data_IF_973659091779
#
_entry.id   IF_973659091779
#
_cell.length_a   1.000
_cell.length_b   1.000
_cell.length_c   1.000
_cell.angle_alpha   90.00
_cell.angle_beta   90.00
_cell.angle_gamma   90.00
#
_symmetry.space_group_name_H-M   'P 1'
#
loop_
_entity.id
_entity.type
_entity.pdbx_description
1 polymer ?
#
# COMPACT_ATOMS: atom_id res chain seq x y z
N UNK A 1 77.77 -69.65 18.74
CA UNK A 1 77.46 -68.71 18.31
C UNK A 1 76.95 -68.82 16.83
N UNK A 2 75.63 -68.24 16.24
CA UNK A 2 75.40 -68.07 15.33
C UNK A 2 75.85 -66.51 14.94
N UNK A 3 76.36 -65.82 13.75
CA UNK A 3 76.46 -64.74 13.39
C UNK A 3 75.20 -64.16 12.71
N UNK A 4 74.28 -63.32 13.36
CA UNK A 4 73.45 -62.77 12.57
C UNK A 4 73.60 -62.28 11.06
N UNK A 5 72.95 -62.63 9.94
CA UNK A 5 72.60 -62.13 8.78
C UNK A 5 72.32 -60.56 8.82
N UNK A 6 71.93 -60.44 7.44
CA UNK A 6 71.61 -58.77 7.64
C UNK A 6 69.99 -58.54 7.23
N UNK A 7 69.78 -59.48 7.51
CA UNK A 7 67.68 -59.79 7.19
C UNK A 7 67.18 -59.05 8.34
N UNK A 8 66.54 -58.18 8.72
CA UNK A 8 65.92 -57.97 9.65
C UNK A 8 64.47 -58.40 9.96
N UNK A 9 64.30 -59.36 8.99
CA UNK A 9 62.86 -59.90 9.21
C UNK A 9 63.14 -61.34 9.90
N UNK A 10 64.51 -61.47 10.60
CA UNK A 10 64.60 -62.55 10.92
C UNK A 10 65.12 -62.54 11.94
N UNK A 11 64.28 -63.06 13.18
CA UNK A 11 65.15 -63.47 14.92
C UNK A 11 65.99 -64.30 14.78
N UNK A 12 67.35 -64.14 14.74
CA UNK A 12 68.66 -64.89 14.68
C UNK A 12 68.54 -65.16 16.25
N UNK A 13 68.90 -66.62 16.47
CA UNK A 13 69.13 -67.14 17.50
C UNK A 13 70.15 -66.85 18.48
N UNK A 14 70.46 -66.12 19.55
CA UNK A 14 71.31 -65.72 20.11
C UNK A 14 71.99 -66.67 21.37
N UNK A 15 71.47 -67.73 21.05
CA UNK A 15 72.41 -68.85 21.60
C UNK A 15 73.69 -69.25 21.31
N UNK A 16 74.26 -68.87 22.24
CA UNK A 16 76.06 -69.21 23.03
C UNK A 16 75.92 -70.49 23.64
N UNK A 17 76.11 -71.56 22.38
CA UNK A 17 76.97 -72.81 22.59
C UNK A 17 77.76 -73.35 23.57
N UNK A 18 78.28 -73.71 24.54
CA UNK A 18 79.67 -73.98 24.80
C UNK A 18 79.95 -75.32 25.10
N UNK A 19 80.74 -75.92 24.12
CA UNK A 19 81.42 -76.98 24.29
C UNK A 19 82.84 -76.89 25.13
N UNK A 20 82.39 -78.07 25.96
CA UNK A 20 83.58 -78.12 26.99
C UNK A 20 84.34 -79.57 26.78
N UNK A 21 85.73 -79.36 26.35
CA UNK A 21 86.43 -80.59 26.10
C UNK A 21 87.66 -80.40 27.10
N UNK A 22 87.07 -81.53 28.05
CA UNK A 22 88.28 -82.27 29.08
C UNK A 22 89.58 -83.05 28.76
N UNK A 23 90.70 -82.56 28.53
CA UNK A 23 91.74 -83.24 28.45
C UNK A 23 92.41 -83.80 29.06
N UNK A 24 92.13 -85.11 29.32
CA UNK A 24 92.91 -86.33 30.42
C UNK A 24 94.13 -86.88 29.91
N UNK A 25 95.40 -86.80 30.58
CA UNK A 25 96.57 -87.74 29.90
C UNK A 25 96.16 -89.44 31.18
N UNK A 26 96.34 -90.19 29.83
CA UNK A 26 96.01 -91.88 30.66
C UNK A 26 97.44 -92.16 31.54
N UNK A 27 97.71 -92.46 32.79
CA UNK A 27 99.00 -92.14 33.91
C UNK A 27 99.18 -93.60 33.26
N UNK A 28 99.17 -94.72 32.57
CA UNK A 28 99.36 -95.69 32.15
C UNK A 28 100.16 -95.99 31.44
N UNK A 29 99.09 -95.02 30.01
CA UNK A 29 99.73 -95.69 28.76
C UNK A 29 100.39 -94.11 28.09
N UNK A 30 100.27 -93.28 28.83
CA UNK A 30 100.72 -91.61 28.53
C UNK A 30 100.12 -91.46 27.10
N UNK A 31 98.62 -91.81 26.72
CA UNK A 31 98.03 -91.26 25.87
C UNK A 31 96.95 -89.91 26.36
N UNK A 32 96.77 -89.22 25.52
CA UNK A 32 95.42 -87.56 25.59
C UNK A 32 94.17 -88.71 25.69
N UNK A 33 93.39 -88.31 26.20
CA UNK A 33 91.98 -88.69 26.13
C UNK A 33 90.87 -87.75 26.58
N UNK A 34 90.24 -87.44 25.23
CA UNK A 34 89.42 -85.98 25.24
C UNK A 34 87.69 -86.72 25.60
N UNK A 35 87.40 -86.10 26.31
CA UNK A 35 85.85 -85.90 26.86
C UNK A 35 85.21 -84.65 26.54
N UNK A 36 84.32 -84.60 25.63
CA UNK A 36 83.47 -83.72 25.12
C UNK A 36 82.32 -83.60 25.87
N UNK A 37 81.87 -82.33 26.22
CA UNK A 37 80.29 -82.04 27.04
C UNK A 37 80.29 -81.41 25.90
N UNK A 38 78.81 -81.46 25.58
CA UNK A 38 78.26 -80.88 24.09
C UNK A 38 77.07 -79.91 25.61
N UNK A 39 76.70 -79.03 24.97
CA UNK A 39 75.42 -77.94 25.56
C UNK A 39 73.95 -79.14 25.78
N UNK A 40 72.81 -78.86 26.09
CA UNK A 40 71.53 -79.76 26.39
C UNK A 40 70.97 -79.00 24.51
N UNK A 41 71.02 -77.88 24.57
CA UNK A 41 70.78 -77.14 23.12
C UNK A 41 71.85 -77.04 22.17
N UNK A 42 72.22 -77.48 21.51
CA UNK A 42 72.85 -77.88 19.74
C UNK A 42 72.14 -77.42 18.53
N UNK A 43 71.12 -76.85 18.50
CA UNK A 43 69.93 -76.35 17.56
C UNK A 43 69.82 -74.81 17.18
N UNK A 44 70.63 -74.03 16.39
CA UNK A 44 70.62 -72.76 16.32
C UNK A 44 69.06 -72.43 15.40
N UNK A 45 67.85 -71.40 16.12
CA UNK A 45 66.74 -71.86 16.03
C UNK A 45 66.42 -70.34 15.13
N UNK A 46 66.25 -70.17 14.09
CA UNK A 46 66.20 -68.82 13.27
C UNK A 46 64.66 -68.64 12.73
N UNK A 47 64.05 -67.62 13.21
CA UNK A 47 62.62 -67.33 13.12
C UNK A 47 62.20 -66.55 11.96
N UNK A 48 61.62 -66.30 11.11
CA UNK A 48 61.24 -65.11 9.94
C UNK A 48 59.70 -64.73 10.31
N UNK A 49 59.96 -63.45 10.75
CA UNK A 49 58.97 -62.57 11.49
C UNK A 49 58.37 -61.87 10.35
N UNK A 50 57.25 -62.02 9.84
CA UNK A 50 56.05 -61.80 8.99
C UNK A 50 55.84 -60.25 9.08
N UNK A 51 55.87 -59.65 8.34
CA UNK A 51 55.56 -57.78 8.60
C UNK A 51 53.96 -57.97 8.80
N UNK A 52 53.22 -57.29 9.72
CA UNK A 52 52.14 -56.74 10.24
C UNK A 52 51.35 -55.50 9.43
N UNK A 53 50.16 -56.02 8.82
CA UNK A 53 49.29 -54.57 8.00
C UNK A 53 48.00 -54.51 9.42
N UNK A 54 48.02 -53.09 8.81
CA UNK A 54 46.46 -52.59 9.71
C UNK A 54 46.28 -50.99 9.09
N UNK A 55 45.10 -50.94 9.05
CA UNK A 55 44.61 -49.72 8.14
C UNK A 55 43.57 -49.28 8.89
N UNK A 56 42.96 -47.85 8.92
CA UNK A 56 41.90 -46.88 9.38
C UNK A 56 41.23 -46.51 8.85
N UNK A 57 39.66 -46.24 9.13
CA UNK A 57 39.07 -45.03 7.54
C UNK A 57 38.42 -44.03 9.01
N UNK A 58 38.53 -43.11 8.14
CA UNK A 58 37.68 -41.50 8.72
C UNK A 58 36.74 -41.47 8.29
N UNK A 59 35.44 -40.79 8.62
CA UNK A 59 34.21 -40.06 7.54
C UNK A 59 34.68 -38.78 7.38
N UNK A 60 33.42 -38.40 6.59
CA UNK A 60 33.20 -36.96 5.95
C UNK A 60 31.86 -36.81 5.76
N UNK A 61 31.71 -35.79 6.94
CA UNK A 61 30.10 -35.13 6.08
C UNK A 61 30.14 -33.43 5.82
N UNK A 62 29.21 -33.56 5.18
CA UNK A 62 28.66 -32.27 4.84
C UNK A 62 27.77 -31.29 5.33
N UNK A 63 27.33 -30.50 5.48
CA UNK A 63 26.17 -29.65 5.99
C UNK A 63 25.67 -28.64 4.93
N UNK A 64 24.53 -28.47 4.54
CA UNK A 64 24.03 -27.22 3.36
C UNK A 64 23.79 -28.28 2.18
N UNK A 65 24.76 -29.05 1.66
CA UNK A 65 24.14 -29.84 0.07
C UNK A 65 25.29 -31.02 0.32
N UNK A 66 24.42 -31.78 -1.03
CA UNK A 66 25.25 -33.50 -0.76
C UNK A 66 26.61 -33.47 -1.33
N UNK A 67 27.20 -34.25 -0.29
CA UNK A 67 28.47 -34.90 -0.56
C UNK A 67 28.73 -35.05 -1.99
N UNK A 68 29.80 -35.18 -2.51
CA UNK A 68 30.13 -36.01 -4.04
C UNK A 68 31.44 -36.96 -3.78
N UNK A 69 30.96 -37.85 -4.86
CA UNK A 69 32.49 -38.82 -4.73
C UNK A 69 33.65 -37.44 -4.62
N UNK A 70 34.77 -37.86 -4.07
CA UNK A 70 36.00 -37.15 -4.49
C UNK A 70 36.30 -35.59 -4.22
N UNK A 71 35.21 -35.17 -3.47
CA UNK A 71 34.95 -33.87 -3.03
C UNK A 71 36.10 -33.20 -2.43
N UNK A 72 36.45 -34.01 -1.17
CA UNK A 72 37.34 -33.34 -0.02
C UNK A 72 38.36 -34.60 -0.42
N UNK A 73 39.51 -33.48 0.10
CA UNK A 73 40.86 -34.31 -0.02
C UNK A 73 41.32 -34.16 1.61
N UNK A 74 41.92 -35.62 1.55
CA UNK A 74 42.72 -36.08 3.27
C UNK A 74 44.28 -36.77 2.84
N UNK A 75 45.10 -35.84 4.04
CA UNK A 75 46.18 -36.32 3.90
C UNK A 75 46.58 -37.23 5.01
N UNK A 76 47.25 -38.32 5.04
CA UNK A 76 47.97 -38.79 6.38
C UNK A 76 48.98 -38.65 6.75
N UNK A 77 49.64 -37.73 7.17
CA UNK A 77 51.36 -37.75 7.64
C UNK A 77 51.96 -38.79 8.54
N UNK A 78 53.13 -38.62 8.87
CA UNK A 78 53.99 -39.23 9.95
C UNK A 78 54.00 -38.54 10.99
N UNK A 79 54.81 -38.69 12.02
CA UNK A 79 55.27 -37.90 13.06
C UNK A 79 56.21 -36.41 12.77
N UNK A 80 56.61 -36.50 11.46
CA UNK A 80 57.99 -35.72 10.89
C UNK A 80 56.86 -34.48 9.89
N UNK A 81 56.03 -35.01 9.87
CA UNK A 81 54.65 -34.25 8.93
C UNK A 81 54.77 -34.49 7.17
N UNK A 82 55.65 -35.52 6.95
CA UNK A 82 55.73 -35.87 6.15
C UNK A 82 54.01 -36.82 5.38
N UNK A 83 53.83 -36.42 3.90
CA UNK A 83 52.73 -37.12 3.43
C UNK A 83 52.88 -38.37 2.97
N UNK A 84 52.21 -39.36 3.69
CA UNK A 84 52.58 -40.99 3.53
C UNK A 84 51.70 -41.03 2.29
N UNK A 85 49.67 -40.36 2.22
CA UNK A 85 49.15 -41.52 1.96
C UNK A 85 48.09 -40.09 1.49
N UNK A 86 47.47 -39.77 0.12
CA UNK A 86 46.45 -38.99 -0.07
C UNK A 86 45.26 -39.36 -0.73
N UNK A 87 43.79 -39.23 -0.16
CA UNK A 87 42.77 -40.00 -0.51
C UNK A 87 41.43 -39.26 -0.24
N UNK A 88 40.62 -39.06 -0.82
CA UNK A 88 39.23 -38.72 -0.89
C UNK A 88 38.13 -39.23 -0.21
N UNK A 89 36.90 -38.47 0.08
CA UNK A 89 35.70 -39.12 0.44
C UNK A 89 35.07 -39.83 -1.09
N UNK A 90 34.31 -40.61 -0.51
CA UNK A 90 33.21 -41.08 -1.16
C UNK A 90 31.72 -40.73 -0.76
N UNK A 91 30.76 -40.35 -1.47
CA UNK A 91 29.77 -40.01 -1.50
C UNK A 91 28.92 -40.86 -0.42
N UNK A 92 29.37 -41.71 0.42
CA UNK A 92 28.91 -42.21 1.76
C UNK A 92 29.57 -41.49 3.02
N UNK A 93 30.55 -40.44 2.51
CA UNK A 93 31.33 -39.91 3.73
C UNK A 93 32.77 -40.99 4.14
N UNK A 94 33.09 -42.15 3.39
CA UNK A 94 34.06 -42.74 3.68
C UNK A 94 35.20 -42.42 3.28
N UNK A 95 36.33 -42.22 3.95
CA UNK A 95 37.67 -41.68 3.69
C UNK A 95 38.30 -43.09 3.83
N UNK A 96 38.75 -43.89 3.40
CA UNK A 96 39.73 -45.19 3.46
C UNK A 96 40.88 -45.13 2.96
N UNK A 97 41.90 -45.44 3.78
CA UNK A 97 43.10 -44.99 4.04
C UNK A 97 43.92 -46.73 3.61
N UNK A 98 44.94 -46.91 2.70
CA UNK A 98 45.50 -48.48 2.55
C UNK A 98 45.99 -48.61 3.50
N UNK A 99 46.55 -49.87 3.99
CA UNK A 99 47.31 -50.65 4.61
C UNK A 99 48.68 -49.90 5.17
N UNK A 100 48.73 -49.40 6.38
CA UNK A 100 50.05 -49.40 6.46
C UNK A 100 51.13 -50.41 7.11
N UNK A 101 51.90 -50.68 6.87
CA UNK A 101 52.68 -52.32 6.81
C UNK A 101 54.26 -51.57 7.83
N UNK A 102 54.24 -53.08 8.53
CA UNK A 102 54.89 -52.60 9.60
C UNK A 102 56.09 -54.08 9.93
N UNK A 103 57.37 -54.05 9.60
CA UNK A 103 58.32 -55.26 10.17
C UNK A 103 58.76 -55.19 11.49
N UNK A 104 59.87 -56.36 11.64
CA UNK A 104 60.50 -56.65 12.47
C UNK A 104 61.33 -55.14 13.53
N UNK A 105 61.51 -54.44 12.38
CA UNK A 105 62.27 -52.72 12.81
C UNK A 105 61.26 -51.69 13.32
N UNK A 106 60.54 -51.89 13.29
CA UNK A 106 59.28 -50.91 13.90
C UNK A 106 58.52 -51.40 15.04
N UNK A 107 58.87 -52.12 15.74
CA UNK A 107 58.51 -52.13 17.52
C UNK A 107 58.32 -50.90 17.69
N UNK A 108 57.28 -51.05 18.39
CA UNK A 108 57.11 -49.33 19.12
C UNK A 108 56.22 -48.71 18.70
N UNK A 109 55.97 -47.35 19.48
CA UNK A 109 54.96 -46.44 18.62
C UNK A 109 55.13 -45.77 18.25
N UNK A 110 54.04 -45.26 16.85
CA UNK A 110 53.99 -44.59 15.55
C UNK A 110 52.88 -43.63 15.72
N UNK A 111 53.10 -42.37 15.87
CA UNK A 111 52.14 -41.64 15.78
C UNK A 111 52.05 -41.34 14.28
N UNK A 112 50.76 -40.74 13.72
CA UNK A 112 50.38 -39.85 12.90
C UNK A 112 49.12 -38.93 12.54
N UNK A 113 48.99 -38.13 12.07
CA UNK A 113 47.96 -37.05 12.26
C UNK A 113 47.68 -37.69 10.62
N UNK A 114 46.03 -37.45 10.88
CA UNK A 114 45.17 -37.16 9.51
C UNK A 114 44.70 -35.91 9.15
N UNK A 115 44.66 -35.10 8.05
CA UNK A 115 44.18 -33.69 8.09
C UNK A 115 43.37 -33.98 6.72
N UNK A 116 41.98 -32.60 6.63
CA UNK A 116 41.72 -32.26 5.69
C UNK A 116 42.45 -31.17 4.78
N UNK A 117 42.38 -31.37 3.60
CA UNK A 117 43.15 -30.37 2.29
C UNK A 117 41.95 -28.95 2.33
N UNK A 118 42.24 -27.75 3.07
CA UNK A 118 41.79 -26.92 3.01
C UNK A 118 41.42 -26.44 1.49
N UNK A 119 40.17 -26.30 1.30
CA UNK A 119 39.53 -25.65 0.07
C UNK A 119 39.92 -24.06 -0.13
N UNK A 120 38.89 -23.57 -0.98
CA UNK A 120 38.61 -22.37 -1.20
C UNK A 120 37.15 -22.26 -1.97
N UNK A 121 36.35 -22.62 -1.93
CA UNK A 121 35.25 -22.34 -2.13
C UNK A 121 33.78 -21.62 -1.27
N UNK A 122 33.89 -20.30 -2.14
CA UNK A 122 32.83 -19.93 -1.23
C UNK A 122 31.59 -20.23 -0.79
N UNK A 123 31.35 -20.25 0.13
CA UNK A 123 30.34 -20.50 1.48
C UNK A 123 30.80 -21.78 2.24
N UNK A 124 31.95 -22.42 1.84
CA UNK A 124 32.31 -23.38 1.88
C UNK A 124 33.04 -23.32 4.03
N UNK A 125 32.88 -23.50 4.59
CA UNK A 125 33.28 -23.69 6.20
C UNK A 125 34.26 -24.92 6.42
N UNK A 126 35.44 -25.29 6.06
CA UNK A 126 36.40 -26.69 6.70
C UNK A 126 36.53 -26.81 8.01
N UNK A 127 36.89 -28.25 8.04
CA UNK A 127 36.68 -28.51 9.29
C UNK A 127 38.07 -28.26 9.65
N UNK A 128 38.53 -27.54 10.72
CA UNK A 128 40.51 -27.47 11.00
C UNK A 128 41.05 -29.13 11.46
N UNK A 129 39.92 -29.73 12.13
CA UNK A 129 40.63 -31.23 12.84
C UNK A 129 41.54 -31.54 12.48
N UNK A 130 42.55 -31.84 13.16
CA UNK A 130 43.77 -32.31 12.87
C UNK A 130 43.95 -34.07 13.96
N UNK A 131 43.23 -35.09 13.40
CA UNK A 131 42.97 -36.15 14.00
C UNK A 131 44.36 -37.05 13.79
N UNK A 132 44.65 -37.39 15.47
CA UNK A 132 46.06 -37.84 15.89
C UNK A 132 45.66 -39.73 16.13
N UNK A 133 46.01 -40.35 15.33
CA UNK A 133 46.14 -41.78 15.36
C UNK A 133 47.45 -42.30 15.99
N UNK A 134 47.57 -43.28 16.95
CA UNK A 134 49.16 -43.95 17.09
C UNK A 134 48.34 -45.40 16.98
N UNK A 135 49.89 -45.69 16.07
CA UNK A 135 49.61 -47.75 15.96
C UNK A 135 50.90 -48.08 16.87
N UNK A 136 50.58 -49.07 17.78
CA UNK A 136 51.03 -49.51 18.50
C UNK A 136 51.87 -51.37 18.13
N UNK A 137 52.93 -50.95 17.48
CA UNK A 137 53.39 -52.24 17.45
C UNK A 137 54.42 -53.03 18.69
N UNK A 138 53.05 -54.53 18.45
CA UNK A 138 53.83 -55.14 19.61
C UNK A 138 54.94 -56.22 19.45
N UNK A 139 55.26 -57.02 19.77
CA UNK A 139 56.05 -58.74 19.45
C UNK A 139 55.35 -59.47 20.34
N UNK A 140 55.23 -60.50 19.92
CA UNK A 140 54.82 -61.85 21.15
C UNK A 140 55.11 -62.65 20.70
N UNK A 141 56.61 -63.42 21.07
CA UNK A 141 57.45 -64.50 20.26
C UNK A 141 58.02 -64.26 19.22
N UNK A 142 57.65 -64.74 17.77
CA UNK A 142 58.12 -64.30 16.69
C UNK A 142 56.88 -64.08 15.60
N UNK A 143 55.73 -62.84 16.38
CA UNK A 143 54.66 -62.31 15.45
C UNK A 143 54.25 -61.07 16.37
N UNK A 144 54.42 -60.35 14.82
CA UNK A 144 53.90 -58.54 15.05
C UNK A 144 52.33 -58.49 15.17
N UNK A 145 52.41 -57.48 15.86
CA UNK A 145 50.49 -57.00 15.96
C UNK A 145 50.55 -55.72 16.37
N UNK A 146 49.67 -55.13 15.41
CA UNK A 146 49.51 -53.79 15.56
C UNK A 146 48.15 -53.78 16.04
N UNK A 147 48.10 -52.40 16.75
CA UNK A 147 46.99 -52.26 17.69
C UNK A 147 46.82 -50.56 17.79
N UNK A 148 45.02 -50.00 16.73
CA UNK A 148 45.07 -48.96 16.35
C UNK A 148 44.53 -48.29 17.69
N UNK A 149 44.89 -47.15 18.31
CA UNK A 149 44.06 -46.46 18.91
C UNK A 149 44.14 -44.68 17.83
N UNK A 150 42.47 -44.35 17.69
CA UNK A 150 41.76 -43.43 17.44
C UNK A 150 41.56 -42.30 18.03
N UNK A 151 41.50 -41.18 17.55
CA UNK A 151 41.05 -40.42 18.47
C UNK A 151 39.77 -40.46 18.60
N UNK A 152 38.87 -39.39 19.50
CA UNK A 152 37.27 -39.30 19.96
C UNK A 152 36.41 -39.62 19.00
N UNK A 153 36.68 -37.96 18.35
CA UNK A 153 36.15 -37.60 16.92
C UNK A 153 37.06 -38.52 15.80
N UNK A 154 36.24 -38.81 14.88
CA UNK A 154 36.89 -39.86 13.89
C UNK A 154 36.34 -38.75 12.25
N UNK A 155 35.59 -37.81 12.41
CA UNK A 155 34.71 -37.35 11.57
C UNK A 155 34.95 -35.72 11.15
N UNK A 156 35.27 -36.05 10.04
CA UNK A 156 35.42 -34.44 9.21
C UNK A 156 33.82 -33.13 9.06
N UNK A 157 33.91 -32.26 9.57
CA UNK A 157 32.20 -31.81 9.48
C UNK A 157 32.41 -30.41 8.71
N UNK A 158 32.11 -30.37 7.35
CA UNK A 158 32.20 -29.08 6.71
C UNK A 158 31.12 -28.80 6.57
N UNK A 159 30.52 -26.94 6.52
CA UNK A 159 29.05 -27.03 6.40
C UNK A 159 29.25 -25.10 5.00
N UNK A 160 28.33 -26.15 4.59
CA UNK A 160 27.95 -24.55 3.33
C UNK A 160 26.89 -24.06 3.67
N UNK A 161 27.09 -22.59 3.48
CA UNK A 161 26.20 -21.53 3.35
C UNK A 161 25.93 -20.61 1.98
N UNK A 162 25.11 -21.16 1.40
CA UNK A 162 24.79 -20.58 0.30
C UNK A 162 24.79 -19.06 0.34
N UNK A 163 25.21 -17.79 -0.63
CA UNK A 163 24.76 -16.93 -0.43
C UNK A 163 23.25 -16.64 -0.63
N UNK A 164 22.92 -15.43 -0.15
CA UNK A 164 21.34 -15.33 -0.40
C UNK A 164 21.06 -15.18 -1.67
N UNK A 165 19.72 -15.33 -2.09
CA UNK A 165 19.11 -15.16 -3.39
C UNK A 165 18.16 -13.80 -3.03
N UNK A 166 17.51 -13.80 -4.11
CA UNK A 166 16.89 -11.97 -4.46
C UNK A 166 15.72 -11.82 -5.41
N UNK A 167 14.43 -11.43 -4.79
CA UNK A 167 13.12 -10.94 -5.30
C UNK A 167 13.30 -9.25 -5.52
N UNK A 168 12.81 -9.27 -6.68
CA UNK A 168 11.97 -8.04 -6.90
C UNK A 168 10.63 -7.60 -7.59
N UNK A 169 9.76 -6.60 -7.27
CA UNK A 169 8.77 -6.49 -7.69
C UNK A 169 8.38 -5.39 -8.41
N UNK A 170 7.98 -5.61 -9.36
CA UNK A 170 7.48 -4.25 -10.46
C UNK A 170 6.28 -4.11 -10.87
N UNK A 171 5.29 -3.02 -10.38
CA UNK A 171 3.78 -2.60 -10.62
C UNK A 171 3.91 -1.66 -11.13
N UNK A 172 2.72 -0.89 -11.77
CA UNK A 172 2.65 0.34 -12.92
C UNK A 172 1.07 0.65 -12.23
N UNK A 173 1.44 2.01 -12.32
CA UNK A 173 0.54 3.08 -12.24
C UNK A 173 -0.07 4.04 -13.37
N UNK A 174 -1.21 3.55 -12.78
CA UNK A 174 -2.13 4.72 -14.41
C UNK A 174 -3.23 5.46 -13.51
N UNK A 175 -3.28 6.87 -14.29
CA UNK A 175 -4.15 7.62 -13.65
C UNK A 175 -5.21 8.22 -15.18
N UNK A 176 -6.17 7.83 -15.03
CA UNK A 176 -7.54 8.35 -15.93
C UNK A 176 -7.57 9.91 -15.80
N UNK A 177 -7.58 10.93 -17.20
CA UNK A 177 -8.59 11.99 -17.03
C UNK A 177 -7.46 13.17 -16.74
N UNK A 178 -6.02 12.57 -16.38
CA UNK A 178 -5.25 13.91 -16.09
C UNK A 178 -3.93 12.80 -16.59
N UNK A 179 -2.86 13.67 -16.74
CA UNK A 179 -1.47 13.23 -17.00
C UNK A 179 -0.72 12.70 -15.43
N UNK A 180 -0.51 11.89 -15.72
CA UNK A 180 0.48 11.15 -14.42
C UNK A 180 1.67 12.08 -14.79
N UNK A 181 2.05 12.34 -13.60
CA UNK A 181 3.63 12.66 -13.05
C UNK A 181 4.04 12.30 -11.93
N UNK A 182 5.61 12.33 -12.04
CA UNK A 182 6.52 11.59 -10.91
C UNK A 182 6.42 11.97 -9.56
N UNK A 183 6.25 10.82 -8.53
CA UNK A 183 5.74 10.49 -7.16
C UNK A 183 4.59 11.67 -6.36
N UNK A 184 3.57 11.00 -7.97
CA UNK A 184 2.19 11.78 -7.49
C UNK A 184 1.55 10.66 -6.39
N UNK A 185 1.65 8.85 -6.59
CA UNK A 185 0.74 8.40 -5.52
C UNK A 185 2.37 7.67 -4.68
N UNK A 186 1.46 6.98 -3.98
CA UNK A 186 2.53 6.48 -3.02
C UNK A 186 2.15 4.70 -2.73
N UNK A 187 3.11 4.11 -2.66
CA UNK A 187 2.77 2.61 -2.64
C UNK A 187 3.43 1.79 -1.50
N UNK A 188 2.68 1.25 -0.74
CA UNK A 188 3.42 0.13 0.39
C UNK A 188 3.61 -0.95 0.12
N UNK A 189 4.63 -1.85 0.38
CA UNK A 189 5.06 -3.23 0.68
C UNK A 189 4.98 -3.65 1.68
N UNK A 190 3.62 -4.36 2.30
CA UNK A 190 3.72 -4.93 3.44
C UNK A 190 3.97 -6.49 3.63
N UNK A 191 4.57 -6.76 4.75
CA UNK A 191 5.01 -8.29 4.96
C UNK A 191 4.14 -8.49 6.09
N UNK A 192 3.57 -9.52 6.34
CA UNK A 192 2.37 -9.75 7.47
C UNK A 192 1.85 -8.91 8.67
N UNK A 193 1.52 -8.03 7.54
CA UNK A 193 0.83 -6.61 8.03
C UNK A 193 1.84 -5.49 7.83
N UNK A 194 2.72 -5.62 8.07
CA UNK A 194 3.49 -4.14 8.22
C UNK A 194 4.57 -4.23 7.01
N UNK A 195 4.13 -3.12 6.89
CA UNK A 195 5.12 -1.83 6.12
C UNK A 195 6.52 -1.95 5.93
N UNK A 196 7.34 -2.59 4.84
CA UNK A 196 8.35 -2.66 4.59
C UNK A 196 8.71 -2.06 3.52
N UNK A 197 8.88 -1.42 2.86
CA UNK A 197 9.23 -0.46 2.02
C UNK A 197 7.80 0.78 1.55
N UNK A 198 8.24 1.84 1.47
CA UNK A 198 7.15 2.66 0.74
C UNK A 198 7.59 3.27 -0.78
N UNK A 199 7.23 3.16 -1.55
CA UNK A 199 7.94 3.91 -3.29
C UNK A 199 6.58 4.45 -3.17
N UNK A 200 7.18 5.66 -4.59
CA UNK A 200 6.23 6.06 -5.56
C UNK A 200 6.84 5.92 -6.58
N UNK A 201 5.54 6.44 -7.79
CA UNK A 201 5.65 6.11 -8.95
C UNK A 201 6.57 7.11 -10.02
N UNK A 202 6.83 6.44 -11.15
CA UNK A 202 8.29 7.35 -11.85
C UNK A 202 7.25 7.62 -13.14
N UNK A 203 7.55 8.54 -13.79
CA UNK A 203 6.92 9.63 -14.51
C UNK A 203 5.85 8.31 -15.65
N UNK A 204 6.34 7.53 -15.99
CA UNK A 204 5.95 6.58 -16.94
C UNK A 204 4.84 5.75 -16.33
N UNK A 205 4.82 5.80 -15.21
CA UNK A 205 3.54 4.80 -14.51
C UNK A 205 4.33 3.27 -13.12
N UNK A 206 5.70 3.57 -13.71
CA UNK A 206 6.65 2.45 -13.07
C UNK A 206 6.20 2.69 -11.51
N UNK A 207 6.31 1.42 -10.84
CA UNK A 207 6.68 1.51 -9.03
C UNK A 207 7.49 0.52 -8.93
N UNK A 208 8.56 0.63 -8.95
CA UNK A 208 9.39 -0.34 -8.93
C UNK A 208 10.34 -0.17 -7.27
N UNK A 209 9.85 -2.18 -6.33
CA UNK A 209 10.50 -1.71 -5.32
C UNK A 209 11.92 -2.49 -5.01
N UNK A 210 12.38 -2.10 -4.24
CA UNK A 210 13.94 -2.65 -3.87
C UNK A 210 13.72 -4.31 -3.45
N UNK A 211 14.94 -4.57 -4.19
CA UNK A 211 15.66 -6.20 -3.93
C UNK A 211 14.61 -6.86 -2.54
N UNK A 212 15.05 -7.94 -2.01
CA UNK A 212 14.92 -8.40 -0.65
C UNK A 212 15.74 -9.75 -1.17
N UNK A 213 16.29 -9.91 0.13
CA UNK A 213 17.29 -10.74 0.08
C UNK A 213 17.10 -11.90 0.92
N UNK A 214 17.04 -13.48 0.52
CA UNK A 214 16.54 -14.66 0.93
C UNK A 214 17.98 -15.47 1.63
N UNK A 215 17.99 -15.67 2.71
CA UNK A 215 19.00 -16.28 3.19
C UNK A 215 18.63 -17.89 3.64
N UNK A 216 17.40 -18.31 3.52
CA UNK A 216 16.52 -19.46 4.12
C UNK A 216 15.63 -19.95 3.28
N UNK A 217 15.44 -21.32 3.13
CA UNK A 217 14.22 -21.44 2.13
C UNK A 217 12.94 -21.19 3.04
N UNK A 218 11.90 -21.32 1.98
CA UNK A 218 11.07 -20.62 2.99
C UNK A 218 9.81 -20.10 1.71
N UNK A 219 8.24 -19.64 1.96
CA UNK A 219 7.60 -19.35 1.18
C UNK A 219 7.18 -17.63 2.17
N UNK A 220 7.16 -16.84 1.41
CA UNK A 220 6.86 -15.51 2.04
C UNK A 220 6.02 -14.80 1.10
N UNK A 221 4.82 -13.79 1.81
CA UNK A 221 3.61 -13.50 1.17
C UNK A 221 3.45 -11.98 1.82
N UNK A 222 3.30 -11.08 0.40
CA UNK A 222 3.49 -9.58 0.32
C UNK A 222 2.40 -9.33 0.08
N UNK A 223 2.00 -8.10 0.55
CA UNK A 223 0.86 -7.42 -0.19
C UNK A 223 1.15 -6.01 -1.01
N UNK A 224 1.04 -5.40 -1.95
CA UNK A 224 1.04 -4.38 -2.44
C UNK A 224 0.07 -3.33 -2.29
N UNK A 225 -0.31 -1.93 -2.05
CA UNK A 225 -1.55 -1.57 -1.91
C UNK A 225 -0.98 0.27 -2.18
N UNK A 226 -1.64 0.83 -2.68
CA UNK A 226 -1.60 2.37 -2.97
C UNK A 226 -2.12 2.78 -2.23
N UNK A 227 -1.57 3.96 -1.11
CA UNK A 227 -2.24 4.54 -0.19
C UNK A 227 -3.08 5.78 -0.69
N UNK A 228 -4.10 6.02 -0.44
CA UNK A 228 -5.45 6.96 -0.80
C UNK A 228 -4.57 8.54 -0.47
N UNK A 229 -4.70 8.96 -1.08
CA UNK A 229 -4.58 10.94 -0.91
C UNK A 229 -5.64 11.44 -0.38
N UNK A 230 -5.25 12.80 -0.42
CA UNK A 230 -6.03 13.95 0.28
C UNK A 230 -7.05 14.46 -0.85
N UNK A 231 -6.64 13.84 -1.80
CA UNK A 231 -7.44 14.48 -3.44
C UNK A 231 -8.68 13.88 -3.32
N UNK A 232 -10.35 14.53 -2.55
CA UNK A 232 -11.01 13.66 -3.51
C UNK A 232 -11.93 13.88 -4.45
N UNK A 233 -11.27 13.91 -5.70
CA UNK A 233 -11.87 14.51 -6.78
C UNK A 233 -10.78 13.06 -7.64
N UNK A 234 -10.35 12.62 -6.70
CA UNK A 234 -9.57 11.56 -7.00
C UNK A 234 -10.06 10.13 -6.77
N UNK A 235 -10.97 8.79 -7.87
CA UNK A 235 -11.13 7.51 -6.90
C UNK A 235 -9.75 7.41 -6.76
N UNK A 236 -9.62 6.26 -5.91
CA UNK A 236 -8.40 5.94 -5.55
C UNK A 236 -8.20 3.98 -5.78
N UNK A 237 -7.37 3.44 -6.15
CA UNK A 237 -7.42 2.17 -6.33
C UNK A 237 -7.35 1.36 -4.71
N UNK A 238 -8.07 0.82 -4.77
CA UNK A 238 -7.93 -0.25 -3.48
C UNK A 238 -7.78 -1.50 -3.21
N UNK A 239 -6.73 -1.81 -4.31
CA UNK A 239 -6.17 -3.17 -5.00
C UNK A 239 -5.43 -3.48 -3.89
N UNK A 240 -5.17 -4.75 -3.35
CA UNK A 240 -4.30 -5.20 -2.53
C UNK A 240 -4.18 -6.20 -3.73
N UNK A 241 -2.86 -5.97 -3.82
CA UNK A 241 -1.84 -7.19 -4.72
C UNK A 241 -1.06 -8.06 -3.75
N UNK A 242 -1.40 -8.93 -3.92
CA UNK A 242 -0.33 -10.25 -3.59
C UNK A 242 0.66 -10.90 -4.38
N UNK A 243 1.58 -10.49 -4.05
CA UNK A 243 2.74 -11.71 -4.53
C UNK A 243 3.02 -12.51 -2.95
N UNK A 244 3.69 -13.47 -4.18
CA UNK A 244 4.23 -14.86 -3.19
C UNK A 244 5.30 -14.92 -3.65
N UNK A 245 6.42 -15.23 -2.75
CA UNK A 245 8.05 -15.61 -2.84
C UNK A 245 8.06 -16.84 -2.21
N UNK A 246 8.63 -18.12 -3.47
CA UNK A 246 8.72 -19.49 -2.91
C UNK A 246 10.23 -19.56 -2.56
N UNK A 247 10.61 -19.57 -1.96
CA UNK A 247 12.53 -19.63 -1.77
C UNK A 247 13.18 -21.05 -1.61
N UNK A 248 13.78 -22.03 -2.67
CA UNK A 248 14.06 -22.98 -2.81
C UNK A 248 15.60 -22.86 -2.42
N UNK A 249 15.75 -24.51 -1.94
CA UNK A 249 17.51 -24.96 -2.40
C UNK A 249 17.61 -26.29 -3.67
N UNK A 250 18.12 -26.39 -3.94
CA UNK A 250 18.75 -27.04 -4.81
C UNK A 250 19.76 -28.22 -3.61
N UNK A 251 18.91 -29.38 -3.49
CA UNK A 251 20.02 -30.49 -2.96
C UNK A 251 21.12 -30.70 -3.45
N UNK A 252 21.80 -30.62 -4.56
CA UNK A 252 22.79 -31.22 -4.99
C UNK A 252 23.44 -30.00 -5.01
N UNK A 253 23.25 -28.92 -5.11
CA UNK A 253 23.95 -27.48 -4.82
C UNK A 253 24.32 -26.95 -3.82
N UNK A 254 23.39 -27.00 -3.04
CA UNK A 254 23.10 -26.15 -1.75
C UNK A 254 22.63 -24.68 -2.17
N UNK A 255 22.24 -24.44 -3.34
CA UNK A 255 22.50 -23.10 -4.08
C UNK A 255 20.51 -22.38 -3.52
N UNK A 256 20.06 -21.02 -3.64
CA UNK A 256 18.88 -21.00 -3.48
C UNK A 256 18.12 -20.13 -4.73
N UNK A 257 17.35 -20.78 -4.64
CA UNK A 257 16.63 -19.82 -5.90
C UNK A 257 14.98 -19.25 -5.15
N UNK A 258 14.98 -18.02 -5.49
CA UNK A 258 13.34 -17.31 -5.34
C UNK A 258 12.53 -17.47 -6.39
N UNK A 259 11.30 -18.26 -6.96
CA UNK A 259 10.70 -17.75 -7.66
C UNK A 259 9.65 -16.87 -7.66
N UNK A 260 9.14 -16.03 -8.01
CA UNK A 260 7.98 -15.14 -7.71
C UNK A 260 7.02 -15.42 -8.26
N UNK A 261 5.63 -15.29 -7.85
CA UNK A 261 4.36 -15.14 -8.30
C UNK A 261 3.80 -14.09 -8.07
N UNK A 262 3.45 -13.72 -9.19
CA UNK A 262 2.45 -11.79 -9.56
C UNK A 262 1.76 -12.19 -9.56
N UNK A 263 0.31 -11.15 -8.92
CA UNK A 263 -1.35 -11.11 -8.86
C UNK A 263 -1.36 -11.08 -10.72
N UNK A 264 -2.12 -11.70 -11.10
CA UNK A 264 -3.22 -11.68 -12.48
C UNK A 264 -3.12 -9.87 -12.90
N UNK A 265 -3.42 -9.19 -11.73
CA UNK A 265 -3.58 -8.09 -11.87
C UNK A 265 -2.22 -6.86 -11.03
N UNK A 266 -1.50 -6.09 -11.80
CA UNK A 266 -0.17 -5.35 -11.60
C UNK A 266 -0.26 -4.08 -11.92
N UNK A 267 -1.53 -3.67 -12.05
CA UNK A 267 -1.48 -1.86 -13.05
C UNK A 267 -2.59 -1.36 -11.44
N UNK A 268 -2.08 -0.19 -10.86
CA UNK A 268 -3.19 0.71 -10.07
C UNK A 268 -3.96 2.02 -10.89
N UNK A 269 -4.75 1.62 -10.67
CA UNK A 269 -5.93 2.90 -11.72
C UNK A 269 -6.89 3.58 -11.03
N UNK A 270 -6.14 5.13 -10.72
CA UNK A 270 -7.45 6.10 -10.47
C UNK A 270 -7.80 6.93 -11.28
N UNK A 271 -8.48 7.38 -11.63
CA UNK A 271 -9.81 7.85 -12.18
C UNK A 271 -9.37 9.47 -11.35
N UNK A 272 -9.58 10.48 -12.33
CA UNK A 272 -10.14 12.26 -12.19
C UNK A 272 -11.19 12.05 -12.24
N UNK A 273 -12.40 12.33 -10.96
CA UNK A 273 -13.83 12.57 -11.17
C UNK A 273 -13.84 14.13 -11.01
N UNK A 274 -14.14 14.37 -12.44
CA UNK A 274 -14.74 15.78 -12.36
C UNK A 274 -16.10 16.12 -12.33
N UNK A 275 -15.80 17.65 -11.29
CA UNK A 275 -16.91 18.11 -11.07
C UNK A 275 -18.28 18.35 -12.10
N UNK A 276 -19.31 18.15 -11.27
CA UNK A 276 -20.34 18.90 -12.62
C UNK A 276 -21.41 20.09 -11.87
N UNK A 277 -21.52 20.95 -12.86
CA UNK A 277 -22.03 22.08 -13.05
C UNK A 277 -23.55 22.17 -13.03
N UNK A 278 -24.33 23.02 -12.59
CA UNK A 278 -25.94 22.97 -13.02
C UNK A 278 -26.33 24.43 -12.68
N UNK A 279 -27.19 24.66 -13.22
CA UNK A 279 -27.69 26.31 -12.85
C UNK A 279 -29.38 26.08 -13.01
N UNK A 280 -29.93 27.60 -12.01
CA UNK A 280 -31.41 27.51 -12.01
C UNK A 280 -31.53 28.89 -13.32
N UNK A 281 -32.61 28.39 -13.68
CA UNK A 281 -32.78 29.74 -14.85
C UNK A 281 -34.57 29.78 -14.03
N UNK A 282 -35.04 31.09 -14.00
CA UNK A 282 -36.25 31.75 -13.63
C UNK A 282 -36.70 32.29 -14.12
N UNK A 283 -38.01 32.88 -14.57
CA UNK A 283 -38.47 34.51 -15.45
C UNK A 283 -39.25 35.36 -14.20
N UNK A 284 -39.22 36.57 -14.75
CA UNK A 284 -40.50 37.37 -13.88
C UNK A 284 -40.99 38.15 -15.32
N UNK A 285 -42.62 38.07 -14.43
CA UNK A 285 -43.42 38.81 -15.55
C UNK A 285 -43.80 40.21 -14.09
N UNK A 286 -44.55 40.91 -14.91
CA UNK A 286 -45.72 42.44 -14.16
C UNK A 286 -46.26 42.61 -15.45
N UNK A 287 -47.39 42.30 -15.07
CA UNK A 287 -48.44 42.83 -15.54
C UNK A 287 -48.99 44.18 -15.00
N UNK A 288 -49.58 44.98 -15.80
CA UNK A 288 -49.71 46.24 -15.42
C UNK A 288 -49.37 47.50 -16.36
N UNK A 289 -47.62 47.16 -15.54
CA UNK A 289 -47.10 48.02 -16.75
C UNK A 289 -45.15 47.52 -17.41
N UNK A 290 -44.64 47.99 -17.86
CA UNK A 290 -43.70 46.96 -18.82
C UNK A 290 -42.59 47.29 -17.36
N UNK A 291 -42.23 46.15 -17.30
CA UNK A 291 -40.60 46.02 -16.46
C UNK A 291 -39.53 46.32 -17.09
N UNK A 292 -39.28 46.33 -15.39
CA UNK A 292 -37.22 47.25 -16.17
C UNK A 292 -36.47 45.95 -15.38
N UNK A 293 -35.54 46.23 -16.12
CA UNK A 293 -34.01 45.09 -15.36
C UNK A 293 -34.09 46.16 -13.72
N UNK A 294 -33.75 45.44 -13.33
CA UNK A 294 -33.01 45.31 -11.91
C UNK A 294 -33.83 45.74 -10.74
N UNK A 295 -35.55 46.07 -11.16
CA UNK A 295 -36.33 45.96 -10.91
C UNK A 295 -36.96 44.89 -9.36
N UNK A 296 -37.06 43.46 -9.29
CA UNK A 296 -37.20 42.71 -8.38
C UNK A 296 -36.26 41.90 -8.16
N UNK A 297 -35.50 41.40 -6.79
CA UNK A 297 -34.48 40.82 -6.70
C UNK A 297 -35.19 39.51 -6.08
N UNK A 298 -34.03 38.34 -6.22
CA UNK A 298 -34.75 36.89 -5.75
C UNK A 298 -33.46 36.40 -5.61
N UNK A 299 -33.58 35.57 -4.25
CA UNK A 299 -32.69 34.90 -3.44
C UNK A 299 -32.92 33.69 -3.33
N UNK A 300 -31.51 32.77 -3.69
CA UNK A 300 -31.09 30.76 -3.66
C UNK A 300 -30.91 30.60 -2.59
N UNK A 301 -31.74 30.17 -1.86
CA UNK A 301 -31.03 29.69 -0.06
C UNK A 301 -31.21 28.25 -0.28
N UNK A 302 -30.07 27.55 0.48
CA UNK A 302 -29.59 26.56 0.75
C UNK A 302 -30.77 25.75 1.58
N UNK A 303 -30.79 24.14 2.11
CA UNK A 303 -31.32 23.80 2.80
C UNK A 303 -31.80 23.46 4.20
N UNK A 304 -30.34 24.86 5.07
CA UNK A 304 -30.39 25.20 5.93
C UNK A 304 -31.63 26.58 6.09
N UNK A 305 -31.48 27.34 5.20
CA UNK A 305 -32.74 28.69 4.87
C UNK A 305 -31.05 29.72 4.82
N UNK A 306 -29.53 29.37 4.30
CA UNK A 306 -28.70 30.07 4.41
C UNK A 306 -29.04 30.82 3.23
N UNK A 307 -28.73 32.18 3.26
CA UNK A 307 -28.48 32.42 1.53
C UNK A 307 -27.27 32.26 0.97
N UNK A 308 -27.51 31.83 -0.19
CA UNK A 308 -26.30 31.00 -1.28
C UNK A 308 -26.08 32.41 -2.61
N UNK A 309 -26.93 32.80 -3.02
CA UNK A 309 -26.30 34.43 -4.09
C UNK A 309 -28.29 34.86 -4.10
N UNK A 310 -27.99 36.33 -4.43
CA UNK A 310 -29.28 37.09 -4.31
C UNK A 310 -29.11 37.43 -5.78
N UNK A 311 -29.63 37.62 -6.80
CA UNK A 311 -30.16 38.09 -8.43
C UNK A 311 -31.08 38.80 -8.33
N UNK A 312 -31.02 39.69 -9.64
CA UNK A 312 -32.21 40.70 -10.13
C UNK A 312 -32.59 40.77 -11.50
N UNK A 313 -33.44 40.46 -11.80
CA UNK A 313 -34.37 40.15 -13.07
C UNK A 313 -33.67 41.20 -14.46
N UNK A 314 -33.37 41.18 -15.39
CA UNK A 314 -32.83 41.30 -16.63
C UNK A 314 -34.02 42.25 -17.01
N UNK A 315 -33.87 42.85 -18.06
CA UNK A 315 -35.56 43.80 -18.79
C UNK A 315 -36.31 42.83 -19.73
N UNK A 316 -35.77 41.54 -19.93
CA UNK A 316 -36.86 40.39 -20.51
C UNK A 316 -37.77 39.57 -19.52
N UNK A 317 -36.91 39.88 -18.34
CA UNK A 317 -37.41 39.14 -17.13
C UNK A 317 -36.62 37.91 -17.03
N UNK A 318 -35.54 37.77 -17.25
CA UNK A 318 -34.93 36.79 -16.87
C UNK A 318 -33.54 36.38 -15.99
N UNK A 319 -33.90 35.80 -14.81
CA UNK A 319 -33.48 35.51 -13.19
C UNK A 319 -32.34 34.23 -13.22
N UNK A 320 -31.50 34.84 -13.83
CA UNK A 320 -30.19 33.72 -13.85
C UNK A 320 -29.57 34.04 -12.53
N UNK A 321 -29.29 32.62 -12.07
CA UNK A 321 -28.44 32.41 -10.78
C UNK A 321 -26.99 31.91 -11.40
N UNK A 322 -25.65 31.94 -10.70
CA UNK A 322 -24.74 31.41 -11.00
C UNK A 322 -24.51 29.95 -10.73
N UNK A 323 -23.49 29.50 -11.37
CA UNK A 323 -23.27 28.25 -11.79
C UNK A 323 -22.96 27.62 -10.73
N UNK A 324 -23.64 26.49 -10.20
CA UNK A 324 -23.30 25.45 -8.81
C UNK A 324 -22.57 24.49 -9.24
N UNK A 325 -21.25 23.85 -8.17
CA UNK A 325 -20.63 22.85 -8.59
C UNK A 325 -20.50 21.89 -7.73
N UNK A 326 -20.58 20.73 -8.34
CA UNK A 326 -20.59 19.46 -7.34
C UNK A 326 -19.87 18.59 -7.45
N UNK A 327 -18.96 18.10 -6.61
CA UNK A 327 -17.77 17.59 -6.94
C UNK A 327 -18.28 15.77 -6.42
N UNK A 328 -17.18 15.37 -6.14
CA UNK A 328 -17.30 13.71 -5.40
C UNK A 328 -17.76 13.76 -4.38
N UNK A 329 -17.66 14.66 -3.43
CA UNK A 329 -18.33 14.86 -2.07
C UNK A 329 -19.40 15.08 -1.97
N UNK A 330 -20.22 15.29 -2.85
CA UNK A 330 -21.42 16.06 -3.38
C UNK A 330 -22.39 15.43 -3.75
N UNK A 331 -21.63 13.95 -4.02
CA UNK A 331 -22.91 13.00 -4.45
C UNK A 331 -23.81 12.68 -3.59
N UNK A 332 -25.46 12.87 -3.76
CA UNK A 332 -26.80 12.99 -2.82
C UNK A 332 -27.65 14.13 -3.31
N UNK A 333 -28.89 13.96 -2.46
CA UNK A 333 -29.32 14.92 -2.61
C UNK A 333 -29.07 16.50 -2.21
N UNK A 334 -29.63 17.52 -2.76
CA UNK A 334 -29.19 18.90 -2.67
C UNK A 334 -30.71 19.34 -3.04
N UNK A 335 -31.15 19.98 -1.70
CA UNK A 335 -32.17 20.91 -1.74
C UNK A 335 -31.87 22.65 -1.65
N UNK A 336 -32.85 23.51 -2.69
CA UNK A 336 -32.87 24.75 -2.67
C UNK A 336 -33.84 25.36 -2.39
N UNK A 337 -34.09 26.86 -2.44
CA UNK A 337 -35.37 27.51 -2.21
C UNK A 337 -35.34 28.81 -3.40
N UNK A 338 -35.73 29.36 -3.97
CA UNK A 338 -35.58 30.56 -4.71
C UNK A 338 -36.81 31.00 -4.11
N UNK A 339 -37.10 32.36 -4.04
CA UNK A 339 -37.92 33.21 -3.27
C UNK A 339 -37.65 34.83 -4.15
N UNK A 340 -39.00 35.46 -4.66
CA UNK A 340 -38.61 37.27 -4.63
C UNK A 340 -38.46 37.41 -3.26
N UNK A 341 -37.68 38.68 -3.34
CA UNK A 341 -37.45 39.29 -2.28
C UNK A 341 -38.20 40.55 -2.03
N UNK A 342 -39.53 40.44 -1.38
CA UNK A 342 -40.17 41.24 -1.16
C UNK A 342 -39.63 42.82 -0.54
N UNK A 343 -40.25 43.66 -1.16
CA UNK A 343 -39.04 44.99 -0.37
C UNK A 343 -40.44 45.03 0.91
N UNK A 344 -39.87 45.88 2.31
CA UNK A 344 -40.48 46.26 3.28
C UNK A 344 -40.87 47.48 2.55
N UNK A 345 -40.85 48.32 1.94
CA UNK A 345 -41.63 49.40 1.47
C UNK A 345 -42.46 49.27 -0.29
N UNK A 346 -43.96 48.75 0.29
CA UNK A 346 -44.09 48.13 -1.01
C UNK A 346 -44.48 49.16 -2.22
N UNK A 347 -44.59 49.31 -3.20
CA UNK A 347 -45.15 49.94 -4.26
C UNK A 347 -47.00 49.64 -4.01
N UNK A 348 -47.55 50.72 -4.59
CA UNK A 348 -49.05 50.95 -4.25
C UNK A 348 -49.40 50.83 -5.23
N UNK A 349 -50.06 49.38 -5.20
CA UNK A 349 -50.78 48.72 -6.01
C UNK A 349 -50.60 47.66 -6.47
N UNK A 350 -49.21 47.50 -6.04
CA UNK A 350 -48.60 46.45 -6.46
C UNK A 350 -49.02 44.71 -5.23
N UNK A 351 -49.48 43.56 -6.54
CA UNK A 351 -48.89 42.44 -5.68
C UNK A 351 -47.95 41.49 -6.14
N UNK A 352 -47.35 41.08 -5.03
CA UNK A 352 -46.20 40.39 -5.25
C UNK A 352 -46.50 38.97 -5.24
N UNK A 353 -46.03 38.02 -5.96
CA UNK A 353 -45.87 36.86 -6.14
C UNK A 353 -45.60 36.28 -5.02
N UNK A 354 -45.87 35.15 -3.99
CA UNK A 354 -45.28 34.79 -3.30
C UNK A 354 -44.98 33.25 -3.53
N UNK A 355 -44.65 33.10 -4.38
CA UNK A 355 -44.22 31.50 -5.12
C UNK A 355 -42.65 31.57 -4.67
N UNK A 356 -42.97 29.85 -3.82
CA UNK A 356 -41.40 29.89 -3.28
C UNK A 356 -41.26 28.38 -4.09
N UNK A 357 -40.04 28.43 -4.98
CA UNK A 357 -39.76 27.59 -5.67
C UNK A 357 -38.74 26.54 -4.89
N UNK A 358 -39.22 25.33 -4.90
CA UNK A 358 -38.06 24.25 -4.03
C UNK A 358 -37.15 23.50 -5.38
N UNK A 359 -36.36 23.46 -5.23
CA UNK A 359 -35.09 22.98 -6.71
C UNK A 359 -34.45 21.83 -5.97
N UNK A 360 -34.41 21.01 -6.31
CA UNK A 360 -33.61 19.45 -5.90
C UNK A 360 -33.20 19.28 -6.81
N UNK A 361 -31.81 19.07 -6.37
CA UNK A 361 -30.54 18.58 -7.58
C UNK A 361 -30.40 17.21 -7.19
N UNK A 362 -30.31 16.24 -7.47
CA UNK A 362 -29.91 15.13 -7.58
C UNK A 362 -28.54 14.50 -8.26
N UNK A 363 -27.59 14.45 -7.11
CA UNK A 363 -26.03 14.58 -8.00
C UNK A 363 -25.46 13.22 -7.81
N UNK A 364 -25.53 12.30 -8.68
CA UNK A 364 -25.21 10.79 -8.93
C UNK A 364 -24.17 10.57 -9.60
N UNK A 365 -23.35 9.10 -8.39
CA UNK A 365 -22.47 8.98 -9.46
C UNK A 365 -22.44 7.63 -10.28
N UNK A 366 -22.03 7.64 -11.14
CA UNK A 366 -22.12 6.43 -12.32
C UNK A 366 -20.58 6.03 -12.65
N UNK A 367 -19.75 5.01 -12.13
CA UNK A 367 -18.47 4.97 -12.07
C UNK A 367 -17.58 6.27 -12.06
N UNK A 368 -16.86 6.12 -12.53
CA UNK A 368 -16.06 7.39 -12.34
C UNK A 368 -16.39 8.90 -12.72
N UNK A 369 -17.94 8.85 -13.12
CA UNK A 369 -18.43 10.32 -13.81
C UNK A 369 -19.48 10.59 -12.60
N UNK A 370 -19.92 11.69 -12.45
CA UNK A 370 -21.02 12.77 -12.03
C UNK A 370 -21.40 13.36 -12.88
N UNK A 371 -22.93 12.50 -12.64
CA UNK A 371 -24.31 13.21 -13.43
C UNK A 371 -25.41 14.06 -12.52
N UNK A 372 -25.76 15.25 -13.03
CA UNK A 372 -26.43 15.60 -12.03
C UNK A 372 -28.67 15.89 -12.58
N UNK A 373 -29.43 15.53 -11.82
CA UNK A 373 -30.49 16.01 -12.13
C UNK A 373 -31.42 16.68 -11.60
N UNK A 374 -31.98 17.61 -12.29
CA UNK A 374 -32.53 18.87 -11.05
C UNK A 374 -34.14 18.62 -11.83
N UNK A 375 -35.11 19.07 -10.36
CA UNK A 375 -36.21 19.12 -10.61
C UNK A 375 -37.10 20.21 -9.95
N UNK A 376 -37.71 20.73 -10.14
CA UNK A 376 -38.16 22.10 -9.38
C UNK A 376 -39.96 21.58 -9.24
N UNK A 377 -40.24 22.01 -8.01
CA UNK A 377 -41.80 21.98 -7.65
C UNK A 377 -42.03 23.90 -6.88
N UNK A 378 -42.96 24.28 -7.02
CA UNK A 378 -43.82 25.60 -6.80
C UNK A 378 -44.80 25.60 -5.48
N UNK A 379 -44.84 25.99 -4.67
CA UNK A 379 -45.61 26.49 -3.55
C UNK A 379 -45.88 27.78 -3.68
N UNK A 380 -47.49 28.23 -3.21
CA UNK A 380 -47.38 29.79 -3.03
C UNK A 380 -47.88 30.66 -4.46
N UNK A 381 -47.47 30.27 -5.85
CA UNK A 381 -47.27 30.92 -6.65
C UNK A 381 -48.54 30.88 -7.51
N UNK A 382 -48.71 31.78 -8.38
CA UNK A 382 -49.94 32.00 -9.29
C UNK A 382 -49.04 32.02 -10.87
N UNK A 383 -50.17 31.48 -11.90
CA UNK A 383 -49.69 31.92 -13.30
C UNK A 383 -50.35 33.28 -13.95
N UNK A 384 -49.91 33.56 -14.74
CA UNK A 384 -50.22 34.98 -15.14
C UNK A 384 -51.79 34.88 -15.61
N UNK A 385 -52.49 34.50 -15.20
CA UNK A 385 -54.26 34.29 -15.42
C UNK A 385 -54.76 34.32 -13.42
N UNK A 386 -53.48 34.00 -13.08
CA UNK A 386 -54.23 34.30 -11.50
C UNK A 386 -54.15 33.22 -10.52
N UNK A 387 -54.03 31.41 -11.60
CA UNK A 387 -54.50 30.89 -11.13
C UNK A 387 -53.22 29.95 -10.08
N UNK A 388 -53.60 29.22 -9.10
CA UNK A 388 -52.66 28.69 -8.26
C UNK A 388 -51.54 27.77 -8.93
N UNK A 389 -49.95 27.33 -8.35
CA UNK A 389 -49.45 27.09 -9.39
C UNK A 389 -48.48 25.61 -8.32
N UNK A 390 -49.64 25.42 -7.05
CA UNK A 390 -48.77 24.75 -6.27
C UNK A 390 -48.45 22.86 -7.06
N UNK A 391 -47.00 22.89 -6.28
CA UNK A 391 -47.35 21.57 -7.03
C UNK A 391 -46.69 21.13 -8.44
N UNK A 392 -46.39 22.36 -9.09
CA UNK A 392 -46.22 22.26 -10.14
C UNK A 392 -44.81 22.49 -10.66
N UNK A 393 -44.03 22.76 -11.87
CA UNK A 393 -42.83 23.12 -11.77
C UNK A 393 -42.70 24.13 -12.33
N UNK A 394 -43.33 25.47 -11.40
CA UNK A 394 -43.54 26.66 -12.17
C UNK A 394 -42.00 27.34 -11.69
N UNK A 395 -41.76 28.13 -12.73
CA UNK A 395 -40.60 29.17 -12.54
C UNK A 395 -40.68 30.31 -12.60
N UNK A 396 -41.99 30.48 -12.80
CA UNK A 396 -42.36 32.51 -13.53
C UNK A 396 -43.10 33.12 -12.10
N UNK A 397 -42.30 34.22 -12.17
CA UNK A 397 -42.67 35.21 -10.71
C UNK A 397 -43.61 36.18 -11.35
N UNK A 398 -44.96 36.26 -11.17
CA UNK A 398 -46.13 36.52 -11.52
C UNK A 398 -46.46 37.87 -10.68
N UNK A 399 -46.10 39.07 -10.63
CA UNK A 399 -46.12 40.24 -10.20
C UNK A 399 -47.41 41.07 -10.82
N UNK A 400 -47.97 41.93 -10.04
CA UNK A 400 -49.35 42.76 -11.08
C UNK A 400 -49.04 44.03 -10.52
N UNK A 401 -49.21 45.24 -11.29
CA UNK A 401 -49.27 46.20 -10.51
C UNK A 401 -51.22 46.47 -10.73
N UNK A 402 -51.61 47.18 -10.33
CA UNK A 402 -52.97 47.79 -10.39
C UNK A 402 -53.05 49.18 -10.48
N UNK A 403 -52.99 50.18 -11.35
CA UNK A 403 -52.98 51.69 -11.20
C UNK A 403 -53.87 52.19 -10.28
N UNK A 404 -53.59 53.10 -9.05
CA UNK A 404 -55.00 53.62 -8.49
C UNK A 404 -55.90 53.90 -9.29
N UNK A 405 -57.15 53.69 -9.14
CA UNK A 405 -58.16 54.00 -9.65
C UNK A 405 -58.04 55.40 -10.10
N UNK A 406 -58.08 56.26 -11.05
CA UNK A 406 -58.90 57.56 -11.41
C UNK A 406 -59.73 57.50 -10.88
N UNK A 407 -59.49 58.83 -9.78
CA UNK A 407 -60.86 59.09 -9.61
C UNK A 407 -61.77 59.88 -10.92
N UNK A 408 -62.98 59.12 -11.06
CA UNK A 408 -63.53 59.42 -11.99
C UNK A 408 -64.35 61.18 -11.66
N UNK A 409 -63.98 62.36 -11.95
CA UNK A 409 -63.92 63.48 -11.94
C UNK A 409 -65.01 64.03 -12.35
N UNK A 410 -66.35 63.96 -12.11
CA UNK A 410 -67.75 64.03 -12.15
C UNK A 410 -68.09 65.79 -12.23
N UNK A 411 -68.02 66.97 -12.79
CA UNK A 411 -67.91 68.14 -12.81
C UNK A 411 -69.80 68.33 -13.03
N UNK A 412 -70.31 68.51 -11.38
CA UNK A 412 -71.51 69.39 -11.57
C UNK A 412 -71.36 70.88 -12.07
N UNK A 413 -72.65 70.89 -12.18
CA UNK A 413 -72.52 72.18 -12.63
C UNK A 413 -74.01 73.03 -11.72
N UNK A 414 -73.52 73.71 -10.74
CA UNK A 414 -74.74 74.57 -10.35
C UNK A 414 -74.71 75.82 -10.84
N UNK A 415 -76.04 76.47 -10.93
CA UNK A 415 -76.29 77.65 -10.96
C UNK A 415 -76.61 78.51 -9.83
N UNK A 416 -75.10 79.24 -9.65
CA UNK A 416 -75.21 80.29 -8.22
C UNK A 416 -75.38 81.58 -8.70
N UNK A 417 -75.78 82.19 -8.05
CA UNK A 417 -75.70 84.12 -8.10
C UNK A 417 -74.26 84.52 -8.21
N UNK A 418 -74.08 85.29 -9.40
CA UNK A 418 -72.87 85.37 -9.04
C UNK A 418 -72.47 86.60 -8.32
N UNK A 419 -73.42 87.62 -7.53
CA UNK A 419 -73.29 88.28 -6.66
C UNK A 419 -73.43 87.49 -5.37
N UNK A 420 -73.45 86.23 -5.49
CA UNK A 420 -73.24 85.94 -4.25
C UNK A 420 -72.70 84.88 -3.57
N UNK A 421 -71.55 84.28 -4.54
CA UNK A 421 -70.74 83.12 -4.23
C UNK A 421 -69.75 82.72 -5.03
N UNK A 422 -68.50 82.62 -4.39
CA UNK A 422 -67.58 82.66 -5.16
C UNK A 422 -67.03 80.95 -5.92
N UNK A 423 -66.37 80.44 -6.44
CA UNK A 423 -66.16 79.42 -7.61
C UNK A 423 -66.03 78.09 -6.38
N UNK A 424 -65.28 78.72 -4.95
CA UNK A 424 -65.25 77.90 -3.52
C UNK A 424 -66.76 77.36 -3.10
N UNK A 425 -67.83 78.41 -3.75
CA UNK A 425 -69.05 78.46 -2.96
C UNK A 425 -69.02 79.09 -1.81
N UNK A 426 -68.10 80.32 -1.42
CA UNK A 426 -67.84 81.23 -0.31
C UNK A 426 -68.68 81.75 -0.39
N UNK A 427 -70.12 82.31 0.32
CA UNK A 427 -70.45 83.44 0.31
C UNK A 427 -69.81 84.88 -0.19
N UNK A 428 -69.96 85.41 -1.54
CA UNK A 428 -69.40 87.06 -2.14
C UNK A 428 -70.16 87.93 -0.31
N UNK A 429 -69.38 88.84 -0.23
CA UNK A 429 -70.11 89.73 1.18
C UNK A 429 -70.94 90.74 0.54
N UNK A 430 -72.42 90.02 0.22
CA UNK A 430 -73.05 90.67 0.46
C UNK A 430 -74.57 90.17 1.42
N UNK A 431 -74.39 91.72 2.38
CA UNK A 431 -75.21 91.20 3.50
C UNK A 431 -76.76 90.72 3.50
N UNK A 432 -77.09 90.59 2.67
CA UNK A 432 -78.38 90.74 2.29
C UNK A 432 -79.08 89.07 1.89
N UNK A 433 -78.47 88.37 1.84
CA UNK A 433 -78.45 86.91 1.22
C UNK A 433 -77.82 85.83 1.99
N UNK A 434 -78.99 85.29 2.77
CA UNK A 434 -78.59 84.06 3.61
C UNK A 434 -78.51 82.48 2.17
N UNK A 435 -76.99 82.24 3.00
CA UNK A 435 -76.26 81.32 2.55
C UNK A 435 -77.35 79.88 2.58
N UNK A 436 -78.33 79.10 1.91
CA UNK A 436 -78.86 78.01 1.28
C UNK A 436 -78.22 77.03 2.06
N UNK A 437 -79.02 76.49 2.64
CA UNK A 437 -78.15 74.96 3.49
C UNK A 437 -77.75 74.03 2.32
N UNK A 438 -78.04 74.35 1.20
CA UNK A 438 -77.95 73.72 -0.35
C UNK A 438 -76.55 73.85 -0.36
N UNK A 439 -75.02 74.33 -0.04
CA UNK A 439 -74.01 74.94 0.01
C UNK A 439 -73.28 74.04 1.15
N UNK A 440 -74.45 73.94 2.63
CA UNK A 440 -73.58 73.21 3.47
C UNK A 440 -73.19 71.47 3.05
N UNK A 441 -72.42 71.17 4.34
CA UNK A 441 -71.63 69.95 3.66
C UNK A 441 -73.07 68.43 3.24
N UNK A 442 -73.93 68.90 3.69
CA UNK A 442 -74.85 67.47 3.26
C UNK A 442 -75.44 68.48 1.71
N UNK A 443 -75.26 69.30 0.71
CA UNK A 443 -75.81 69.39 -0.02
C UNK A 443 -75.26 70.29 -0.84
N UNK A 444 -73.91 70.55 -0.12
CA UNK A 444 -72.95 71.11 -1.48
C UNK A 444 -71.89 70.28 -0.87
N UNK A 445 -72.47 69.34 -1.17
CA UNK A 445 -71.75 68.59 -1.98
C UNK A 445 -71.55 67.46 -2.97
N UNK A 446 -71.93 69.30 -3.84
CA UNK A 446 -71.42 69.05 -5.83
C UNK A 446 -70.23 68.89 -5.75
N UNK A 447 -69.20 68.99 -5.21
CA UNK A 447 -67.93 68.79 -5.05
C UNK A 447 -67.45 67.26 -4.97
N UNK A 448 -68.48 66.86 -4.11
CA UNK A 448 -68.04 65.76 -3.67
C UNK A 448 -69.25 64.99 -4.19
N UNK A 449 -69.39 64.36 -5.00
CA UNK A 449 -70.36 63.80 -5.20
C UNK A 449 -70.55 62.88 -4.08
N UNK A 450 -71.74 62.50 -3.76
CA UNK A 450 -72.56 62.10 -3.92
C UNK A 450 -72.49 60.38 -4.43
N UNK A 451 -71.66 60.53 -5.20
CA UNK A 451 -71.39 59.56 -5.90
C UNK A 451 -72.20 58.95 -6.83
N UNK A 452 -72.68 57.87 -7.04
CA UNK A 452 -73.43 57.21 -7.75
C UNK A 452 -74.66 58.04 -7.67
N UNK A 453 -74.80 58.86 -6.85
CA UNK A 453 -75.76 59.45 -6.24
C UNK A 453 -75.20 61.03 -6.64
N UNK A 454 -73.75 61.50 -6.94
CA UNK A 454 -73.49 62.48 -7.21
C UNK A 454 -73.48 63.52 -6.06
N UNK A 455 -72.59 62.44 -4.96
CA UNK A 455 -72.48 63.29 -4.08
C UNK A 455 -71.43 64.36 -4.08
N UNK A 456 -71.83 65.44 -3.90
CA UNK A 456 -70.96 66.62 -4.26
C UNK A 456 -69.68 67.12 -3.18
N UNK A 457 -70.19 65.96 -2.15
CA UNK A 457 -69.31 66.08 -1.31
C UNK A 457 -67.67 65.62 -0.64
N UNK A 458 -67.54 65.25 -1.91
CA UNK A 458 -65.95 64.47 -2.24
C UNK A 458 -65.55 65.56 -2.78
N UNK A 459 -65.90 65.95 -3.48
CA UNK A 459 -65.13 67.10 -4.39
C UNK A 459 -64.66 68.24 -3.59
N UNK A 460 -65.75 68.42 -2.70
CA UNK A 460 -65.38 69.91 -1.85
C UNK A 460 -64.20 69.75 -0.96
N UNK A 461 -64.41 68.38 -0.51
CA UNK A 461 -63.62 68.40 0.67
C UNK A 461 -62.04 67.96 1.03
N UNK A 462 -61.59 67.39 -0.70
CA UNK A 462 -60.12 66.71 -0.95
C UNK A 462 -60.05 66.90 -2.28
N UNK A 463 -60.69 66.90 -3.04
CA UNK A 463 -60.28 67.00 -4.60
C UNK A 463 -59.74 68.69 -4.77
N UNK A 464 -60.97 69.13 -4.85
CA UNK A 464 -61.05 70.66 -5.54
C UNK A 464 -59.82 71.44 -4.15
N UNK A 465 -59.52 70.98 -2.95
CA UNK A 465 -59.26 72.32 -2.63
C UNK A 465 -57.58 71.74 -2.79
N UNK A 466 -57.17 70.56 -3.29
CA UNK A 466 -55.52 70.61 -3.53
C UNK A 466 -55.20 70.32 -4.75
N UNK A 467 -56.21 70.07 -5.87
CA UNK A 467 -55.67 70.49 -7.20
C UNK A 467 -56.03 70.82 -8.28
N UNK A 468 -57.27 71.12 -8.07
CA UNK A 468 -58.35 71.90 -8.31
C UNK A 468 -58.44 73.13 -8.40
N UNK A 469 -57.38 73.60 -8.38
CA UNK A 469 -56.96 75.14 -8.77
C UNK A 469 -56.93 75.47 -10.29
#
# INVERSE_FOLDING_TARGET
REVAGTDTNIDYDDMNAVVTVNVTKNAQTGLLNAAVTMPEDTEFNNFAVAPVKTRFDFSKALAGRELKDGEFTFVLKDADGKTLQTKTNNKKGVVAFDDLTFDNTQVGTHKYTVEEVQGSEAGMTYDPMKAEVTITVTKEGHVLKATNTLPADTEFNNTFTPAATQAQFKFTKRLEGKELTKDAFTFELLENGNVIQTKKNAADGTIQFDAISYDKEGSHTYTVREVAGTDTNIDYDSMNAVVTVNVTKNAATGLLSAAVTMPEDTEFNNYVVSPVVTKFDFTKKLAGRKLAAGEFSFVLKDSTGREVETVQNDADGNVTFSELSFDNTKVGTHTYTVEEVIPANKEIGMTYDQMKATVTVEVAKNGHSLTTVTNVTSTGGKDANGNATDGTADKEFNNKVTPPETPEFQPEKFVVSKEKYDITGKKLMDDDDELTNEYTETNADPYVDKTTNNEPENLNTKTVKRGSK
#
